data_IF_079319078188
#
_entry.id   IF_079319078188
#
_cell.length_a   1.000
_cell.length_b   1.000
_cell.length_c   1.000
_cell.angle_alpha   90.00
_cell.angle_beta   90.00
_cell.angle_gamma   90.00
#
_symmetry.space_group_name_H-M   'P 1'
#
loop_
_entity.id
_entity.type
_entity.pdbx_description
1 polymer ?
#
# COMPACT_ATOMS: atom_id res chain seq x y z
N UNK A 1 -5.62 -27.77 10.43
CA UNK A 1 -6.27 -26.64 9.35
C UNK A 1 -7.11 -26.37 10.28
N UNK A 2 -8.27 -27.31 9.66
CA UNK A 2 -9.60 -26.94 10.44
C UNK A 2 -10.29 -26.98 11.56
N UNK A 3 -9.44 -27.88 12.37
CA UNK A 3 -8.83 -26.88 14.00
C UNK A 3 -8.87 -25.86 14.04
N UNK A 4 -7.48 -25.50 13.62
CA UNK A 4 -6.99 -24.07 13.95
C UNK A 4 -7.90 -22.88 13.45
N UNK A 5 -8.41 -23.17 11.98
CA UNK A 5 -9.42 -22.16 11.72
C UNK A 5 -10.66 -22.34 13.08
N UNK A 6 -11.65 -23.07 13.39
CA UNK A 6 -12.33 -23.13 14.28
C UNK A 6 -12.08 -22.23 15.58
N UNK A 7 -10.85 -23.04 16.03
CA UNK A 7 -10.20 -21.93 17.23
C UNK A 7 -10.10 -20.41 16.95
N UNK A 8 -9.46 -20.10 16.01
CA UNK A 8 -8.98 -18.29 15.47
C UNK A 8 -10.65 -17.44 15.24
N UNK A 9 -11.73 -18.98 15.17
CA UNK A 9 -13.26 -17.66 14.26
C UNK A 9 -13.97 -18.41 15.47
N UNK A 10 -14.01 -18.89 16.87
CA UNK A 10 -14.37 -19.43 17.93
C UNK A 10 -15.62 -18.15 18.24
N UNK A 11 -15.11 -17.15 18.58
CA UNK A 11 -15.68 -16.11 19.30
C UNK A 11 -16.63 -15.55 17.95
N UNK A 12 -16.51 -15.65 16.85
CA UNK A 12 -17.75 -16.15 15.73
C UNK A 12 -18.59 -17.09 15.53
N UNK A 13 -18.36 -17.99 16.18
CA UNK A 13 -19.61 -19.18 16.50
C UNK A 13 -18.82 -20.40 15.11
N UNK A 14 -18.03 -20.06 14.86
CA UNK A 14 -17.33 -21.22 13.15
C UNK A 14 -17.44 -22.29 14.12
N UNK A 15 -18.25 -23.54 13.66
CA UNK A 15 -18.58 -25.00 13.85
C UNK A 15 -17.07 -25.80 13.21
N UNK A 16 -16.91 -26.77 13.32
CA UNK A 16 -15.65 -27.82 12.86
C UNK A 16 -16.30 -27.88 11.24
N UNK A 17 -17.47 -28.33 11.28
CA UNK A 17 -17.76 -28.94 9.78
C UNK A 17 -17.52 -27.65 8.78
N UNK A 18 -18.29 -26.28 9.35
CA UNK A 18 -17.76 -25.37 8.41
C UNK A 18 -16.41 -25.12 8.14
N UNK A 19 -15.64 -25.26 9.20
CA UNK A 19 -13.93 -24.83 9.38
C UNK A 19 -13.44 -25.83 8.33
N UNK A 20 -13.63 -27.07 8.02
CA UNK A 20 -13.81 -28.47 7.43
C UNK A 20 -13.89 -27.91 5.61
N UNK A 21 -15.04 -27.10 5.38
CA UNK A 21 -15.82 -26.88 4.07
C UNK A 21 -14.62 -25.92 3.79
N UNK A 22 -14.37 -24.76 4.64
CA UNK A 22 -13.52 -23.57 4.31
C UNK A 22 -11.95 -23.84 4.02
N UNK A 23 -12.03 -24.96 4.56
CA UNK A 23 -10.03 -25.44 3.99
C UNK A 23 -10.36 -25.81 2.81
N UNK A 24 -10.95 -26.48 2.47
CA UNK A 24 -10.93 -26.74 1.10
C UNK A 24 -10.70 -25.82 -0.43
N UNK A 25 -11.37 -24.57 0.38
CA UNK A 25 -10.69 -23.25 -0.14
C UNK A 25 -9.20 -22.84 -0.71
N UNK A 26 -8.47 -23.11 -1.54
CA UNK A 26 -6.81 -22.90 -1.78
C UNK A 26 -6.59 -21.63 -0.98
N UNK A 27 -7.49 -20.27 -0.87
CA UNK A 27 -7.18 -19.34 -0.29
C UNK A 27 -7.34 -19.06 1.15
N UNK A 28 -8.18 -20.04 1.59
CA UNK A 28 -8.21 -20.16 2.98
C UNK A 28 -6.90 -21.29 3.55
N UNK A 29 -6.69 -22.46 3.06
CA UNK A 29 -5.66 -22.92 3.22
C UNK A 29 -4.55 -22.69 3.03
N UNK A 30 -3.66 -21.25 2.11
CA UNK A 30 -2.46 -20.95 2.37
C UNK A 30 -2.66 -19.68 3.35
N UNK A 31 -3.45 -19.26 3.80
CA UNK A 31 -3.96 -18.38 5.40
C UNK A 31 -3.39 -19.41 6.33
N UNK A 32 -3.88 -20.72 6.39
CA UNK A 32 -3.33 -21.29 7.52
C UNK A 32 -2.11 -21.71 8.01
N UNK A 33 -1.50 -22.66 6.42
CA UNK A 33 -0.46 -22.93 6.18
C UNK A 33 0.35 -21.89 6.82
N UNK A 34 0.34 -20.77 6.52
CA UNK A 34 1.08 -19.25 7.06
C UNK A 34 0.94 -18.94 8.14
N UNK A 35 -0.15 -19.19 9.02
CA UNK A 35 -0.52 -19.16 10.36
C UNK A 35 -0.06 -20.15 11.61
N UNK A 36 -0.16 -21.55 10.68
CA UNK A 36 0.87 -22.76 11.55
C UNK A 36 2.25 -22.37 11.45
N UNK A 37 3.12 -21.56 10.83
CA UNK A 37 4.06 -21.75 10.40
C UNK A 37 5.02 -22.14 9.64
N UNK A 38 4.34 -22.76 8.49
CA UNK A 38 4.91 -23.75 7.48
C UNK A 38 5.07 -23.47 6.20
N UNK A 39 4.35 -21.89 6.10
CA UNK A 39 5.15 -21.22 4.55
C UNK A 39 5.21 -19.49 5.03
N UNK A 40 5.87 -19.26 4.72
CA UNK A 40 6.21 -17.39 4.94
C UNK A 40 5.46 -15.95 4.03
N UNK A 41 4.80 -16.62 2.88
CA UNK A 41 3.34 -16.01 2.37
C UNK A 41 2.67 -16.57 1.37
N UNK A 42 1.78 -15.73 0.77
CA UNK A 42 1.14 -16.64 0.06
C UNK A 42 0.78 -15.18 -1.04
N UNK A 43 0.84 -15.96 -2.58
CA UNK A 43 0.80 -14.87 -3.43
C UNK A 43 -0.66 -15.55 -4.61
N UNK A 44 -1.69 -15.12 -4.41
CA UNK A 44 -2.79 -15.46 -5.34
C UNK A 44 -3.37 -14.58 -6.00
N UNK A 45 -4.87 -14.84 -6.65
CA UNK A 45 -5.47 -13.33 -7.73
C UNK A 45 -5.83 -13.72 -8.50
N UNK A 46 -4.38 -14.51 -9.12
CA UNK A 46 -4.89 -14.60 -10.99
C UNK A 46 -5.69 -14.75 -11.65
N UNK A 47 -7.05 -15.42 -10.57
CA UNK A 47 -8.53 -16.41 -10.86
C UNK A 47 -9.15 -16.28 -9.90
N UNK A 48 -9.14 -15.04 -9.15
CA UNK A 48 -9.77 -14.60 -7.84
C UNK A 48 -10.10 -13.01 -7.67
N UNK A 49 -10.97 -12.35 -6.98
CA UNK A 49 -11.27 -11.46 -6.80
C UNK A 49 -10.17 -11.03 -5.55
N UNK A 50 -9.49 -9.43 -5.70
CA UNK A 50 -8.96 -9.13 -4.59
C UNK A 50 -9.72 -9.34 -3.13
N UNK A 51 -11.30 -9.33 -3.03
CA UNK A 51 -11.71 -9.49 -1.83
C UNK A 51 -12.03 -10.34 -1.48
N UNK A 52 -11.71 -11.95 -2.31
CA UNK A 52 -11.59 -13.63 -2.08
C UNK A 52 -10.04 -13.58 -1.57
N UNK A 53 -9.47 -13.12 -1.92
CA UNK A 53 -7.52 -12.50 -1.49
C UNK A 53 -7.82 -12.61 0.13
N UNK A 54 -8.07 -11.06 0.35
CA UNK A 54 -8.46 -10.67 1.39
C UNK A 54 -9.34 -11.13 2.75
N UNK A 55 -10.32 -11.38 2.29
CA UNK A 55 -11.19 -11.94 3.64
C UNK A 55 -10.57 -13.31 3.93
N UNK A 56 -9.84 -14.26 3.62
CA UNK A 56 -9.38 -14.72 4.98
C UNK A 56 -8.17 -14.81 5.31
N UNK A 57 -7.22 -13.71 4.53
CA UNK A 57 -6.00 -12.82 5.07
C UNK A 57 -6.04 -12.31 6.35
N UNK A 58 -7.59 -11.88 6.70
CA UNK A 58 -7.95 -10.56 7.53
C UNK A 58 -8.75 -11.24 8.80
N UNK A 59 -8.95 -12.68 8.24
CA UNK A 59 -9.70 -13.12 9.13
C UNK A 59 -9.12 -14.03 10.00
N UNK A 60 -7.90 -14.66 9.46
CA UNK A 60 -6.75 -15.50 9.76
C UNK A 60 -5.26 -15.20 10.19
N UNK A 61 -4.79 -14.29 9.28
CA UNK A 61 -3.24 -13.41 9.58
C UNK A 61 -3.69 -12.59 10.11
N UNK A 62 -4.73 -11.67 10.13
CA UNK A 62 -4.82 -10.36 10.37
C UNK A 62 -3.77 -8.91 9.74
N UNK A 63 -4.12 -8.10 10.44
CA UNK A 63 -3.47 -6.97 10.54
C UNK A 63 -2.09 -6.64 11.22
N UNK A 64 -1.44 -6.28 10.82
CA UNK A 64 -0.44 -5.91 11.15
C UNK A 64 -0.59 -4.99 12.94
N UNK A 65 0.06 -5.04 14.17
CA UNK A 65 -0.63 -4.61 15.36
C UNK A 65 -0.04 -2.54 15.09
N UNK A 66 -0.85 -2.22 15.51
CA UNK A 66 -1.30 -0.42 15.01
C UNK A 66 -1.74 -0.55 13.95
N UNK A 67 -2.33 -1.16 13.16
CA UNK A 67 -2.82 -0.85 11.64
C UNK A 67 -4.06 -1.59 11.87
N UNK A 68 -5.08 -1.29 11.33
CA UNK A 68 -6.64 -1.34 11.33
C UNK A 68 -6.61 -1.17 10.32
N UNK A 69 -6.23 -0.70 8.32
CA UNK A 69 -6.79 -0.99 7.11
C UNK A 69 -5.16 -1.25 6.45
N UNK A 70 -5.80 -1.97 5.53
CA UNK A 70 -5.10 -2.80 4.19
C UNK A 70 -4.94 -1.91 2.76
N UNK A 71 -4.27 -1.44 2.60
CA UNK A 71 -3.86 -0.75 1.43
C UNK A 71 -3.03 -1.38 0.08
N UNK A 72 -2.73 -1.05 -0.55
CA UNK A 72 -2.06 -1.55 -2.04
C UNK A 72 -1.08 -0.57 -2.36
N UNK A 73 0.39 -0.76 -2.38
CA UNK A 73 1.45 0.12 -3.49
C UNK A 73 1.50 -0.32 -4.47
N UNK A 74 1.78 0.53 -5.30
CA UNK A 74 2.79 0.10 -6.51
C UNK A 74 4.19 0.68 -6.86
N UNK A 75 4.75 0.39 -7.33
CA UNK A 75 6.14 -0.13 -7.83
C UNK A 75 6.28 1.07 -8.91
N UNK A 76 6.65 2.17 -9.24
CA UNK A 76 6.15 2.95 -10.89
C UNK A 76 7.69 3.01 -10.90
N UNK A 77 8.16 1.92 -11.95
CA UNK A 77 9.50 1.92 -12.98
C UNK A 77 9.73 3.15 -14.28
N UNK A 78 10.05 4.35 -13.93
CA UNK A 78 9.74 5.21 -14.81
C UNK A 78 11.27 5.35 -15.81
N UNK A 79 11.06 6.29 -16.85
CA UNK A 79 11.81 6.64 -17.81
C UNK A 79 12.67 8.30 -17.11
N UNK A 80 12.23 8.36 -16.02
CA UNK A 80 13.19 9.71 -15.39
C UNK A 80 14.05 9.63 -14.33
N UNK A 81 15.25 9.18 -14.63
CA UNK A 81 15.97 9.13 -13.59
C UNK A 81 16.36 9.95 -12.59
N UNK A 82 15.64 11.37 -12.51
CA UNK A 82 15.94 12.40 -11.57
C UNK A 82 14.71 12.32 -10.91
N UNK A 83 14.04 11.44 -11.01
CA UNK A 83 13.00 11.24 -9.41
C UNK A 83 12.66 10.03 -8.76
N UNK A 84 12.85 9.81 -7.64
CA UNK A 84 12.82 8.49 -6.67
C UNK A 84 14.23 8.21 -6.45
N UNK A 85 14.34 7.29 -6.67
CA UNK A 85 15.39 6.24 -6.49
C UNK A 85 15.86 5.52 -7.82
N UNK A 86 16.67 6.72 -9.21
CA UNK A 86 16.84 6.23 -10.07
C UNK A 86 15.43 5.64 -10.91
N UNK A 87 14.50 6.61 -11.05
CA UNK A 87 13.33 6.35 -11.98
C UNK A 87 12.38 5.54 -10.74
N UNK A 88 12.68 4.96 -10.03
CA UNK A 88 11.84 4.33 -9.12
C UNK A 88 11.28 4.96 -7.99
N UNK A 89 9.66 5.12 -7.85
CA UNK A 89 8.96 5.69 -7.19
C UNK A 89 7.93 4.61 -7.02
N UNK A 90 7.30 4.98 -5.47
CA UNK A 90 6.30 4.24 -4.85
C UNK A 90 4.92 4.94 -4.08
N UNK A 91 4.14 4.31 -4.91
CA UNK A 91 2.44 4.96 -4.71
C UNK A 91 1.71 3.89 -3.64
N UNK A 92 0.78 4.83 -2.54
CA UNK A 92 0.00 3.94 -1.85
C UNK A 92 -1.28 5.13 -1.66
N UNK A 93 -2.60 4.46 -1.84
CA UNK A 93 -2.91 3.30 -1.89
C UNK A 93 -3.67 3.46 -3.26
N UNK A 94 -3.37 2.49 -4.28
CA UNK A 94 -4.14 2.18 -5.43
C UNK A 94 -4.74 0.81 -5.43
N UNK A 95 -5.21 0.47 -4.83
CA UNK A 95 -5.43 -1.08 -5.21
C UNK A 95 -6.80 -1.28 -3.91
N UNK A 96 -7.61 -1.01 -2.43
CA UNK A 96 -8.00 -1.40 -1.45
C UNK A 96 -8.57 -0.77 -0.75
N UNK A 97 -8.46 0.65 -0.73
CA UNK A 97 -9.65 1.92 0.10
C UNK A 97 -9.85 2.52 -0.35
N UNK A 98 -11.02 2.67 -1.23
CA UNK A 98 -11.47 3.65 -1.94
C UNK A 98 -11.65 5.36 -1.12
N UNK A 99 -11.55 5.53 -0.27
CA UNK A 99 -11.88 6.86 0.67
C UNK A 99 -11.65 6.51 2.42
N UNK A 100 -9.96 6.78 2.55
CA UNK A 100 -9.28 6.31 3.60
C UNK A 100 -9.89 8.09 4.39
N UNK A 101 -10.33 7.89 5.77
CA UNK A 101 -10.21 8.75 6.63
C UNK A 101 -8.65 9.27 6.84
N UNK A 102 -8.62 10.57 7.77
CA UNK A 102 -7.18 11.07 7.70
C UNK A 102 -6.73 9.69 8.54
N UNK A 103 -7.12 8.91 9.54
CA UNK A 103 -5.98 7.69 10.33
C UNK A 103 -5.63 6.55 9.60
N UNK A 104 -6.41 6.35 8.30
CA UNK A 104 -6.08 5.11 7.72
C UNK A 104 -5.02 6.31 6.63
N UNK A 105 -5.04 7.52 6.08
CA UNK A 105 -4.23 7.57 5.08
C UNK A 105 -2.91 7.86 5.81
N UNK A 106 -3.14 7.90 6.92
CA UNK A 106 -1.47 8.22 8.10
C UNK A 106 -0.92 6.60 7.93
N UNK A 107 -1.55 5.83 8.28
CA UNK A 107 -1.77 4.17 8.30
C UNK A 107 -0.99 4.07 7.37
N UNK A 108 -1.79 4.01 6.14
CA UNK A 108 -0.88 4.16 4.23
C UNK A 108 0.56 4.31 4.49
N UNK A 109 0.66 5.73 4.56
CA UNK A 109 1.65 6.34 4.59
C UNK A 109 2.84 5.47 5.09
N UNK A 110 2.79 5.47 6.28
CA UNK A 110 3.65 4.84 7.01
C UNK A 110 3.82 3.01 6.95
N UNK A 111 2.69 2.02 6.48
CA UNK A 111 2.98 1.25 5.75
C UNK A 111 3.62 1.39 3.74
N UNK A 112 3.10 2.14 3.43
CA UNK A 112 4.15 2.71 1.97
C UNK A 112 5.30 2.90 2.10
N UNK A 113 5.57 3.66 3.51
CA UNK A 113 7.74 3.71 3.36
C UNK A 113 8.22 2.63 3.73
N UNK A 114 7.57 2.12 4.67
CA UNK A 114 8.15 0.15 5.12
C UNK A 114 8.41 -0.56 3.68
N UNK A 115 7.62 -0.58 2.85
CA UNK A 115 7.76 -1.25 1.46
C UNK A 115 8.64 -0.84 1.03
N UNK A 116 8.58 0.94 0.46
CA UNK A 116 9.69 1.43 0.06
C UNK A 116 11.14 0.92 0.55
N UNK A 117 11.05 0.66 1.38
CA UNK A 117 12.45 0.35 2.25
C UNK A 117 12.75 -1.21 2.11
N UNK A 118 12.06 -1.84 2.46
CA UNK A 118 12.11 -3.09 2.65
C UNK A 118 12.12 -3.82 1.52
N UNK A 119 10.78 -3.35 0.04
CA UNK A 119 11.27 -3.92 -1.31
C UNK A 119 12.49 -3.30 -2.17
N UNK A 120 12.57 -2.25 -2.09
CA UNK A 120 13.43 -1.50 -3.23
C UNK A 120 14.83 -1.01 -2.80
N UNK A 121 14.66 -0.84 -0.97
CA UNK A 121 16.34 -0.55 -0.87
C UNK A 121 16.05 0.85 -0.45
N UNK A 122 15.45 1.71 -0.70
CA UNK A 122 15.37 3.30 -0.45
C UNK A 122 15.16 3.86 1.05
N UNK A 123 16.07 4.63 1.16
CA UNK A 123 15.55 5.33 2.63
C UNK A 123 14.17 6.39 1.83
N UNK A 124 12.64 6.30 2.52
CA UNK A 124 12.05 6.66 2.21
C UNK A 124 11.60 8.55 2.21
N UNK A 125 11.31 9.40 1.28
CA UNK A 125 11.01 10.72 1.31
C UNK A 125 9.47 10.33 0.77
N UNK A 126 8.94 10.85 1.91
CA UNK A 126 7.26 10.94 1.88
C UNK A 126 6.25 11.84 1.75
N UNK A 127 5.65 11.97 0.67
CA UNK A 127 4.88 13.27 0.18
C UNK A 127 3.52 12.66 0.16
N UNK A 128 2.80 13.28 1.11
CA UNK A 128 0.56 13.27 1.37
C UNK A 128 0.74 14.36 0.29
N UNK A 129 -0.11 13.58 -0.83
CA UNK A 129 -0.10 14.05 -1.74
C UNK A 129 -1.89 15.09 -1.51
N UNK A 130 -2.06 15.95 -2.27
CA UNK A 130 -3.49 17.33 -2.61
C UNK A 130 -3.33 17.91 -4.15
N UNK A 131 -3.89 18.67 -3.72
CA UNK A 131 -3.97 19.76 -4.87
C UNK A 131 -3.68 21.08 -4.29
N UNK A 132 -3.44 21.01 -2.85
CA UNK A 132 -3.13 22.03 -1.92
C UNK A 132 -2.04 21.59 -2.42
N UNK A 133 -0.66 23.29 -1.39
CA UNK A 133 0.36 22.78 -0.92
C UNK A 133 1.17 23.99 0.35
N UNK A 134 0.69 23.32 1.12
CA UNK A 134 0.70 24.16 3.01
C UNK A 134 0.02 25.53 2.67
N UNK A 135 -1.06 25.09 2.44
CA UNK A 135 -2.24 25.67 3.06
C UNK A 135 -2.79 26.80 1.61
N UNK A 136 -1.77 26.40 0.22
CA UNK A 136 -2.29 27.04 -0.87
C UNK A 136 -4.23 26.94 -1.37
N UNK A 137 -4.89 26.00 -0.68
CA UNK A 137 -6.23 25.75 -0.83
C UNK A 137 -7.20 25.37 0.54
N UNK A 138 -8.14 25.77 0.54
CA UNK A 138 -9.07 25.11 1.95
C UNK A 138 -9.93 24.62 0.91
N UNK A 139 -10.18 23.23 1.77
CA UNK A 139 -11.46 22.11 1.47
C UNK A 139 -11.13 21.12 2.22
N UNK A 140 -12.36 20.38 2.74
CA UNK A 140 -12.47 19.35 3.93
C UNK A 140 -11.51 18.23 3.01
N UNK A 141 -10.88 18.07 1.77
CA UNK A 141 -9.83 17.28 1.45
C UNK A 141 -8.92 17.57 1.84
N UNK A 142 -8.47 18.67 1.69
CA UNK A 142 -7.42 19.35 2.47
C UNK A 142 -6.91 18.68 3.73
N UNK A 143 -7.88 19.20 4.50
CA UNK A 143 -8.33 19.06 5.81
C UNK A 143 -7.77 17.68 6.48
N UNK A 144 -8.34 16.85 5.51
CA UNK A 144 -8.34 15.22 5.63
C UNK A 144 -6.59 14.91 5.60
N UNK A 145 -6.29 15.58 4.66
CA UNK A 145 -4.43 14.99 4.23
C UNK A 145 -3.63 15.95 5.16
N UNK A 146 -3.99 17.49 5.51
CA UNK A 146 -2.86 17.92 6.59
C UNK A 146 -3.04 17.31 8.34
N UNK A 147 -4.55 16.61 8.54
CA UNK A 147 -4.41 15.67 10.12
C UNK A 147 -3.71 14.50 9.67
N UNK A 148 -3.46 14.22 8.00
CA UNK A 148 -3.24 12.53 8.29
C UNK A 148 -1.68 12.96 8.41
N UNK A 149 -1.26 14.24 7.81
CA UNK A 149 0.03 14.49 7.89
C UNK A 149 0.57 14.48 9.57
N UNK A 150 -0.41 15.48 10.03
CA UNK A 150 0.26 15.12 11.80
C UNK A 150 0.07 14.09 12.58
N UNK A 151 -1.22 13.00 12.41
CA UNK A 151 -0.87 11.55 12.52
C UNK A 151 -0.27 10.25 12.09
N UNK A 152 0.16 10.70 11.06
CA UNK A 152 1.45 10.04 10.62
C UNK A 152 2.96 10.01 11.20
N UNK A 153 3.22 11.22 11.51
CA UNK A 153 4.13 12.11 12.14
C UNK A 153 4.13 11.44 13.75
N UNK A 154 2.86 11.54 14.32
CA UNK A 154 2.73 10.39 15.88
C UNK A 154 3.12 9.16 16.18
N UNK A 155 2.64 8.69 14.35
CA UNK A 155 3.25 6.99 14.29
C UNK A 155 4.29 6.40 14.06
N UNK A 156 4.60 7.73 13.08
CA UNK A 156 6.91 7.21 13.10
C UNK A 156 7.30 8.54 12.85
N UNK A 157 7.74 9.26 13.89
CA UNK A 157 8.23 10.62 14.17
C UNK A 157 9.90 10.30 13.55
N UNK A 158 10.45 9.79 13.10
CA UNK A 158 11.52 9.59 12.34
C UNK A 158 11.77 9.89 10.31
N UNK A 159 10.38 9.51 10.41
CA UNK A 159 9.93 9.06 8.81
C UNK A 159 9.98 10.63 8.41
N UNK A 160 10.72 10.65 7.01
CA UNK A 160 10.95 11.76 6.02
C UNK A 160 9.64 12.11 5.71
N UNK A 161 8.79 12.71 6.11
CA UNK A 161 7.53 12.72 5.55
C UNK A 161 6.66 13.97 5.89
N UNK A 162 6.23 14.93 4.96
CA UNK A 162 5.62 15.83 4.71
C UNK A 162 4.48 15.89 3.76
N UNK A 163 3.40 17.22 3.97
CA UNK A 163 2.09 17.43 2.88
C UNK A 163 1.53 18.62 3.89
N UNK A 164 0.80 18.84 3.26
CA UNK A 164 0.00 18.60 2.17
C UNK A 164 1.16 19.41 0.67
N UNK A 165 1.10 18.44 0.06
CA UNK A 165 2.10 18.58 -1.50
C UNK A 165 1.14 18.60 -2.39
N UNK A 166 1.35 19.21 -3.82
CA UNK A 166 1.07 19.09 -5.16
C UNK A 166 1.98 17.89 -5.54
N UNK A 167 1.71 17.52 -6.43
CA UNK A 167 2.22 16.55 -6.76
C UNK A 167 4.00 17.16 -7.80
N UNK A 168 3.80 18.23 -8.37
CA UNK A 168 4.89 18.88 -9.00
C UNK A 168 5.73 19.40 -7.58
N UNK A 169 5.11 20.09 -6.71
CA UNK A 169 5.91 20.55 -5.56
C UNK A 169 7.10 19.33 -4.82
N UNK A 170 5.99 17.99 -4.76
CA UNK A 170 6.58 16.67 -4.05
C UNK A 170 7.95 16.53 -4.74
N UNK A 171 7.86 16.52 -6.66
CA UNK A 171 8.90 15.67 -7.27
C UNK A 171 10.57 16.78 -7.76
N UNK A 172 9.47 18.22 -8.03
CA UNK A 172 10.26 18.99 -9.05
C UNK A 172 11.41 20.10 -7.95
N UNK A 173 12.34 19.52 -7.93
CA UNK A 173 13.01 20.67 -6.74
C UNK A 173 13.07 21.98 -6.69
N UNK A 174 13.11 23.06 -7.87
CA UNK A 174 12.59 24.25 -8.21
C UNK A 174 11.66 24.42 -7.63
N UNK A 175 10.25 23.71 -7.59
CA UNK A 175 8.58 23.97 -7.24
C UNK A 175 8.76 23.68 -6.10
N UNK A 176 9.40 22.84 -5.94
CA UNK A 176 9.19 22.28 -3.97
C UNK A 176 9.70 23.06 -3.41
N UNK A 177 11.24 24.26 -3.47
CA UNK A 177 11.80 24.95 -2.83
C UNK A 177 10.69 26.49 -3.30
N UNK A 178 9.79 26.83 -4.20
CA UNK A 178 9.28 27.84 -4.43
C UNK A 178 8.10 27.76 -3.71
N UNK A 179 6.94 26.15 -3.43
CA UNK A 179 6.06 26.20 -3.48
C UNK A 179 5.83 25.77 -1.54
N UNK A 180 6.89 25.40 -0.99
CA UNK A 180 7.37 24.54 0.35
C UNK A 180 8.51 24.96 1.12
N UNK A 181 9.13 25.98 0.81
CA UNK A 181 9.96 26.39 1.24
C UNK A 181 10.54 25.81 2.99
N UNK A 182 11.48 24.81 3.04
CA UNK A 182 12.00 24.70 4.63
C UNK A 182 10.99 23.15 4.30
N UNK A 183 10.44 22.05 3.45
CA UNK A 183 10.47 21.30 3.14
C UNK A 183 11.57 20.42 3.68
N UNK A 184 11.55 19.11 4.21
CA UNK A 184 13.15 18.43 4.16
C UNK A 184 12.23 17.17 2.92
N UNK A 185 11.66 17.08 2.19
CA UNK A 185 11.17 16.44 1.35
C UNK A 185 10.96 16.78 -0.09
N UNK A 186 9.96 18.01 -0.33
CA UNK A 186 9.55 18.53 -1.37
C UNK A 186 11.09 18.47 -2.38
N UNK A 187 10.32 18.44 -3.44
CA UNK A 187 11.04 18.63 -4.86
C UNK A 187 12.19 17.07 -4.47
N UNK A 188 12.03 16.37 -4.02
CA UNK A 188 12.85 14.92 -3.66
C UNK A 188 11.78 13.99 -2.79
N UNK A 189 11.03 13.75 -3.35
CA UNK A 189 9.71 12.37 -3.26
C UNK A 189 10.32 11.35 -3.88
N UNK A 190 10.11 10.38 -2.89
CA UNK A 190 10.06 8.76 -3.66
C UNK A 190 9.23 7.88 -3.14
N UNK A 191 8.21 8.63 -1.97
CA UNK A 191 7.02 7.74 -1.90
C UNK A 191 5.99 8.75 -1.65
N UNK A 192 4.60 8.32 -2.92
CA UNK A 192 3.89 9.42 -2.85
C UNK A 192 2.62 9.06 -2.10
N UNK A 193 1.98 9.62 -1.49
CA UNK A 193 0.25 9.20 -1.04
C UNK A 193 -0.35 9.87 -1.48
N UNK A 194 -1.27 9.10 -1.84
CA UNK A 194 -2.48 9.97 -2.54
C UNK A 194 -4.05 9.94 -2.07
N UNK A 195 -4.76 11.10 -2.04
CA UNK A 195 -5.75 11.05 -0.59
C UNK A 195 -6.60 10.01 -1.18
N UNK A 196 -6.76 9.38 -2.35
CA UNK A 196 -7.82 8.14 -2.58
C UNK A 196 -7.61 7.45 -3.68
N UNK A 197 -8.27 6.02 -3.45
CA UNK A 197 -8.10 5.09 -3.90
C UNK A 197 -8.22 5.90 -6.00
N UNK A 198 -9.15 6.54 -6.17
CA UNK A 198 -9.49 6.87 -6.81
C UNK A 198 -8.72 7.94 -7.45
N UNK A 199 -7.97 8.97 -7.30
CA UNK A 199 -6.83 9.29 -7.33
C UNK A 199 -5.63 8.06 -8.07
N UNK A 200 -5.37 7.31 -6.77
CA UNK A 200 -4.47 6.47 -7.29
C UNK A 200 -4.33 5.48 -7.99
N UNK A 201 -5.32 4.57 -8.20
CA UNK A 201 -5.77 4.10 -9.12
C UNK A 201 -5.76 4.46 -10.66
N UNK A 202 -6.44 5.94 -11.17
CA UNK A 202 -6.51 6.68 -12.69
C UNK A 202 -4.87 7.21 -12.56
N UNK A 203 -4.10 7.79 -11.64
CA UNK A 203 -3.02 8.13 -11.74
C UNK A 203 -1.86 7.33 -12.23
N UNK A 204 -1.41 5.65 -11.35
CA UNK A 204 -0.41 5.22 -11.76
C UNK A 204 -0.83 4.67 -13.33
N UNK A 205 -2.23 4.03 -13.93
CA UNK A 205 -2.52 4.02 -14.90
C UNK A 205 -2.08 4.81 -16.24
N UNK A 206 -1.87 5.83 -15.91
CA UNK A 206 -2.03 7.17 -16.67
C UNK A 206 -0.37 7.10 -17.05
N UNK A 207 0.66 7.10 -15.92
CA UNK A 207 1.66 7.07 -16.05
C UNK A 207 2.32 5.87 -16.35
N UNK A 208 1.85 4.72 -16.05
CA UNK A 208 2.11 3.25 -16.93
C UNK A 208 1.70 3.83 -18.16
N UNK A 209 0.63 4.09 -18.79
CA UNK A 209 0.24 3.95 -20.39
C UNK A 209 0.75 5.22 -21.27
N UNK A 210 0.90 6.20 -20.56
CA UNK A 210 1.23 7.54 -21.50
C UNK A 210 2.53 7.76 -20.85
N UNK A 211 3.11 7.60 -19.63
CA UNK A 211 4.52 7.68 -19.22
C UNK A 211 5.89 6.61 -19.89
N UNK A 212 5.10 5.42 -20.22
CA UNK A 212 5.57 3.78 -20.63
C UNK A 212 6.34 3.82 -19.39
N UNK A 213 5.77 3.75 -18.32
CA UNK A 213 6.52 3.15 -16.89
C UNK A 213 5.83 1.94 -16.77
N UNK A 214 7.18 1.03 -15.99
CA UNK A 214 6.36 -0.71 -15.33
C UNK A 214 5.82 -0.18 -14.38
N UNK A 215 4.61 -0.94 -14.05
CA UNK A 215 3.83 -0.57 -12.83
C UNK A 215 3.89 -2.26 -11.85
N UNK A 216 4.69 -2.17 -11.04
CA UNK A 216 4.64 -3.61 -10.33
C UNK A 216 4.22 -3.55 -8.87
N UNK A 217 2.83 -4.73 -8.65
CA UNK A 217 2.23 -4.50 -7.85
C UNK A 217 0.54 -5.20 -7.83
N UNK A 218 -0.22 -4.66 -7.32
CA UNK A 218 -0.27 -4.44 -6.37
C UNK A 218 0.35 -4.90 -4.93
N UNK A 219 1.27 -4.69 -4.25
CA UNK A 219 1.94 -5.02 -2.55
C UNK A 219 1.38 -4.79 -1.58
N UNK A 220 0.29 -5.81 -1.55
CA UNK A 220 -0.81 -5.49 -0.06
C UNK A 220 0.40 -5.10 1.10
N UNK A 221 -0.89 -4.42 2.17
CA UNK A 221 0.17 -3.61 2.95
C UNK A 221 -0.67 -3.56 4.16
N UNK A 222 -0.20 -4.08 5.10
CA UNK A 222 -0.63 -3.64 6.87
C UNK A 222 -0.79 -5.19 7.33
N UNK A 223 -0.95 -5.68 6.56
CA UNK A 223 -1.30 -7.17 7.15
C UNK A 223 -0.19 -7.82 7.50
N UNK A 224 0.05 -8.97 8.64
CA UNK A 224 0.78 -8.88 9.72
C UNK A 224 1.93 -10.19 8.84
N UNK A 225 1.80 -10.75 7.84
CA UNK A 225 2.46 -11.56 6.74
C UNK A 225 2.45 -11.62 5.54
N UNK A 226 3.37 -11.74 4.73
CA UNK A 226 2.99 -11.68 3.33
C UNK A 226 1.85 -12.15 2.96
N UNK A 227 0.88 -11.07 2.05
CA UNK A 227 -0.15 -11.74 1.43
C UNK A 227 -0.45 -11.29 0.65
N UNK A 228 -0.04 -11.49 -1.04
CA UNK A 228 0.04 -10.54 -2.18
C UNK A 228 -1.14 -10.95 -3.61
N UNK A 229 -1.75 -9.98 -3.92
CA UNK A 229 -2.97 -10.18 -4.70
C UNK A 229 -2.64 -10.03 -6.11
N UNK A 230 -2.52 -11.26 -7.13
CA UNK A 230 -2.16 -10.73 -8.65
C UNK A 230 -3.77 -10.28 -9.54
N UNK A 231 -3.80 -9.47 -10.40
CA UNK A 231 -4.99 -8.95 -10.78
C UNK A 231 -5.03 -9.95 -12.16
N UNK A 232 -6.29 -10.20 -12.11
CA UNK A 232 -6.79 -11.59 -13.10
C UNK A 232 -6.17 -11.57 -14.80
N UNK A 233 -5.75 -10.03 -15.14
CA UNK A 233 -5.00 -10.03 -16.16
C UNK A 233 -3.26 -9.77 -16.23
N UNK A 234 -3.04 -10.17 -15.48
CA UNK A 234 -1.46 -9.85 -15.21
C UNK A 234 -0.73 -11.32 -16.09
N UNK A 235 0.25 -10.87 -16.53
CA UNK A 235 1.21 -11.14 -17.44
C UNK A 235 2.03 -12.38 -16.59
N UNK A 236 2.76 -13.02 -17.10
CA UNK A 236 3.99 -14.49 -16.68
C UNK A 236 5.05 -13.47 -16.03
N UNK A 237 5.35 -12.03 -16.48
CA UNK A 237 6.62 -11.65 -16.23
C UNK A 237 5.73 -10.40 -14.38
N UNK A 238 4.65 -10.39 -14.54
CA UNK A 238 4.20 -9.99 -13.38
C UNK A 238 3.91 -11.14 -11.63
N UNK A 239 3.72 -12.46 -12.58
CA UNK A 239 3.81 -13.46 -11.60
C UNK A 239 5.12 -13.42 -11.35
N UNK A 240 6.15 -13.40 -12.00
CA UNK A 240 7.69 -13.40 -11.69
C UNK A 240 7.99 -12.53 -10.42
N UNK A 241 7.61 -11.30 -11.06
CA UNK A 241 7.86 -10.23 -9.80
C UNK A 241 7.86 -10.49 -8.54
N UNK A 242 6.22 -10.59 -8.69
CA UNK A 242 5.05 -10.64 -7.48
C UNK A 242 5.86 -11.82 -7.00
N UNK A 243 6.51 -12.89 -7.33
CA UNK A 243 6.66 -14.13 -6.46
C UNK A 243 7.76 -13.57 -5.70
N UNK A 244 9.45 -13.01 -6.38
CA UNK A 244 10.23 -12.42 -5.80
C UNK A 244 9.63 -11.28 -4.71
N UNK A 245 9.00 -10.50 -4.92
CA UNK A 245 8.28 -9.66 -3.96
C UNK A 245 7.68 -10.50 -2.80
N UNK A 246 6.84 -11.28 -2.99
CA UNK A 246 6.07 -12.12 -1.72
C UNK A 246 7.48 -12.84 -0.59
N UNK A 247 8.53 -13.30 -1.14
CA UNK A 247 9.33 -14.23 -0.87
C UNK A 247 10.06 -13.44 0.27
#
# INVERSE_FOLDING_TARGET
>A
YAQLLCELRKKKGMTIEEARKLVLNPLYLGCLIIKNGDADGQLAGARNTTGDVLRPALQIIKTTPGITCVSGAMLLLTHAPEYGKNGILVMGDVAVTPVPDAEQLAQIAVCTARTAKSVVGMEPKVAMLSFSTKGSAKHEVVDKVIEAVRIAHEMAPDLALDGELQADAALVPEVGASKAPGSPIAGNANVLIVPSLEVGNISYKLVQRLGHADAVGPILQGIARPVNDLSRGCSIEDIYRMIAITA
#
